data_IF_236866130258
#
_entry.id   IF_236866130258
#
_cell.length_a   1.000
_cell.length_b   1.000
_cell.length_c   1.000
_cell.angle_alpha   90.00
_cell.angle_beta   90.00
_cell.angle_gamma   90.00
#
_symmetry.space_group_name_H-M   'P 1'
#
loop_
_entity.id
_entity.type
_entity.pdbx_description
1 polymer ?
#
# COMPACT_ATOMS: atom_id res chain seq x y z
N UNK A 1 20.49 -0.20 0.94
CA UNK A 1 19.64 0.49 1.94
C UNK A 1 18.55 -0.28 1.61
N UNK A 2 17.52 -0.54 3.03
CA UNK A 2 16.05 -0.86 3.20
C UNK A 2 15.28 -0.44 3.87
N UNK A 3 14.28 0.51 3.69
CA UNK A 3 13.18 0.43 4.65
C UNK A 3 12.70 -0.51 5.08
N UNK A 4 12.87 -0.50 6.45
CA UNK A 4 11.99 -1.60 7.18
C UNK A 4 10.23 -1.29 7.10
N UNK A 5 9.72 -2.93 7.01
CA UNK A 5 8.23 -2.76 6.96
C UNK A 5 7.58 -3.61 8.11
N UNK A 6 7.07 -3.59 8.74
CA UNK A 6 6.00 -3.89 9.93
C UNK A 6 4.85 -4.17 9.20
N UNK A 7 4.62 -5.72 8.97
CA UNK A 7 3.00 -6.57 8.45
C UNK A 7 2.04 -6.74 9.35
N UNK A 8 0.97 -6.50 9.25
CA UNK A 8 -0.64 -6.63 10.20
C UNK A 8 -1.59 -6.91 9.16
N UNK A 9 -1.44 -8.90 9.05
CA UNK A 9 -2.24 -9.42 8.11
C UNK A 9 -3.66 -9.15 9.41
N UNK A 10 -4.78 -8.32 8.49
CA UNK A 10 -5.38 -8.24 9.64
C UNK A 10 -7.01 -8.60 8.99
N UNK A 11 -7.41 -9.97 9.79
CA UNK A 11 -8.87 -10.32 8.77
C UNK A 11 -10.37 -9.33 9.35
N UNK A 12 -11.23 -9.55 8.83
CA UNK A 12 -12.62 -8.93 9.32
C UNK A 12 -12.91 -9.83 10.07
N UNK A 13 -14.40 -9.27 11.06
CA UNK A 13 -15.29 -10.15 11.34
C UNK A 13 -16.34 -8.63 10.98
N UNK A 14 -17.37 -9.41 11.39
CA UNK A 14 -18.98 -8.68 11.84
C UNK A 14 -19.51 -9.26 13.00
N UNK A 15 -19.71 -8.23 13.79
CA UNK A 15 -20.78 -8.74 15.24
C UNK A 15 -20.04 -10.37 15.39
N UNK A 16 -18.97 -10.34 15.51
CA UNK A 16 -18.20 -11.85 15.94
C UNK A 16 -17.88 -12.59 14.66
N UNK A 17 -19.04 -12.47 13.90
CA UNK A 17 -18.42 -13.46 12.68
C UNK A 17 -17.16 -13.59 12.16
N UNK A 18 -16.76 -14.06 11.85
CA UNK A 18 -14.79 -14.22 11.28
C UNK A 18 -15.46 -13.87 9.93
N UNK A 19 -14.61 -13.07 9.25
CA UNK A 19 -14.51 -13.51 7.57
C UNK A 19 -13.40 -14.14 7.33
N UNK A 20 -13.31 -15.31 5.94
CA UNK A 20 -12.55 -16.01 5.80
C UNK A 20 -10.93 -15.48 5.30
N UNK A 21 -9.83 -15.01 6.38
CA UNK A 21 -8.90 -14.78 6.05
C UNK A 21 -8.38 -14.67 4.47
N UNK A 22 -7.58 -13.87 3.48
CA UNK A 22 -7.58 -13.60 2.46
C UNK A 22 -5.72 -13.33 2.04
N UNK A 23 -5.22 -12.62 3.51
CA UNK A 23 -3.91 -13.08 3.48
C UNK A 23 -3.32 -13.41 4.67
N UNK A 24 -2.01 -13.94 4.18
CA UNK A 24 -1.06 -14.94 4.49
C UNK A 24 0.55 -14.22 4.89
N UNK A 25 1.03 -14.07 5.58
CA UNK A 25 2.53 -14.26 5.72
C UNK A 25 3.61 -14.28 4.30
N UNK A 26 2.76 -15.91 3.89
CA UNK A 26 3.75 -16.30 2.69
C UNK A 26 3.38 -15.27 1.28
N UNK A 27 1.84 -14.62 1.38
CA UNK A 27 1.35 -14.02 0.20
C UNK A 27 1.88 -12.43 0.34
N UNK A 28 2.20 -12.27 1.53
CA UNK A 28 2.81 -11.11 1.90
C UNK A 28 4.11 -11.15 1.02
N UNK A 29 4.71 -11.92 1.40
CA UNK A 29 6.67 -11.84 1.08
C UNK A 29 6.12 -11.82 -0.23
N UNK A 30 5.46 -12.54 -1.02
CA UNK A 30 5.44 -12.66 -2.61
C UNK A 30 4.84 -11.11 -3.42
N UNK A 31 3.84 -10.74 -2.07
CA UNK A 31 3.38 -9.56 -2.52
C UNK A 31 4.71 -8.18 -2.95
N UNK A 32 5.41 -8.74 -1.66
CA UNK A 32 6.70 -7.69 -1.55
C UNK A 32 7.91 -7.71 -2.90
N UNK A 33 8.02 -9.00 -3.12
CA UNK A 33 9.20 -9.56 -4.02
C UNK A 33 8.45 -8.62 -5.47
N UNK A 34 7.05 -8.21 -5.83
CA UNK A 34 6.69 -7.23 -6.74
C UNK A 34 7.07 -6.08 -6.50
N UNK A 35 6.56 -5.82 -5.00
CA UNK A 35 6.98 -4.37 -4.51
C UNK A 35 8.67 -3.97 -5.11
N UNK A 36 9.60 -4.52 -4.20
CA UNK A 36 10.75 -4.52 -4.76
C UNK A 36 11.13 -4.72 -6.15
N UNK A 37 10.50 -5.52 -6.74
CA UNK A 37 11.00 -4.91 -8.31
C UNK A 37 10.73 -4.07 -8.75
N UNK A 38 9.44 -3.43 -8.64
CA UNK A 38 8.92 -1.70 -9.07
C UNK A 38 9.66 -1.32 -8.58
N UNK A 39 9.81 -1.13 -7.50
CA UNK A 39 10.84 -0.10 -6.72
C UNK A 39 12.89 0.18 -7.18
N UNK A 40 12.81 -0.88 -7.66
CA UNK A 40 14.10 -1.36 -8.00
C UNK A 40 14.90 -0.23 -9.30
N UNK A 41 14.00 0.14 -9.92
CA UNK A 41 14.46 1.30 -10.78
C UNK A 41 14.71 2.31 -9.95
N UNK A 42 14.06 2.61 -8.92
CA UNK A 42 14.78 3.84 -7.97
C UNK A 42 15.74 3.85 -6.93
N UNK A 43 16.05 2.42 -6.83
CA UNK A 43 17.09 2.02 -6.19
C UNK A 43 16.52 2.01 -4.25
N UNK A 44 15.21 1.98 -4.83
CA UNK A 44 14.71 1.87 -2.88
C UNK A 44 14.56 -0.02 -3.04
N UNK A 45 14.53 -0.59 -1.69
CA UNK A 45 14.36 -1.43 -1.03
C UNK A 45 13.85 -1.85 0.04
N UNK A 46 12.38 -2.39 0.56
CA UNK A 46 11.71 -2.79 1.14
C UNK A 46 11.60 -4.26 1.99
N UNK A 47 12.09 -4.42 3.04
CA UNK A 47 12.51 -5.82 4.12
C UNK A 47 11.34 -5.65 5.02
N UNK A 48 10.88 -6.72 5.27
CA UNK A 48 9.97 -7.16 6.34
C UNK A 48 10.83 -7.63 7.29
N UNK A 49 10.52 -6.51 8.43
CA UNK A 49 11.17 -6.57 9.79
C UNK A 49 10.46 -7.80 10.48
N UNK A 50 9.08 -7.50 10.19
CA UNK A 50 7.81 -8.53 11.37
C UNK A 50 6.58 -8.58 10.06
N UNK A 51 6.12 -10.15 10.30
CA UNK A 51 4.69 -10.28 10.21
C UNK A 51 3.70 -10.69 10.82
N UNK A 52 3.05 -9.99 11.59
CA UNK A 52 2.20 -10.35 12.24
C UNK A 52 0.63 -10.92 11.78
N UNK A 53 0.03 -12.05 12.39
CA UNK A 53 -1.28 -12.26 12.06
C UNK A 53 -2.25 -11.67 13.39
N UNK A 54 -2.84 -10.58 13.05
CA UNK A 54 -3.63 -9.81 14.00
C UNK A 54 -4.77 -10.48 14.43
N UNK A 55 -5.56 -10.46 15.16
CA UNK A 55 -6.62 -10.44 15.50
C UNK A 55 -7.65 -9.60 14.98
N UNK A 56 -8.77 -10.47 14.48
CA UNK A 56 -9.97 -10.14 13.14
C UNK A 56 -10.53 -8.44 13.77
N UNK A 57 -10.46 -7.60 12.91
CA UNK A 57 -11.18 -6.28 13.28
C UNK A 57 -12.80 -6.21 13.00
N UNK A 58 -13.27 -6.35 14.27
CA UNK A 58 -14.91 -6.31 14.37
C UNK A 58 -15.43 -4.97 13.54
N UNK A 59 -15.46 -4.56 12.41
CA UNK A 59 -16.21 -3.83 11.96
C UNK A 59 -17.06 -3.83 10.59
N UNK A 60 -18.10 -2.83 10.77
CA UNK A 60 -19.02 -3.33 9.86
C UNK A 60 -19.12 -2.95 8.25
N UNK A 61 -19.04 -3.64 7.21
CA UNK A 61 -18.79 -3.41 6.13
C UNK A 61 -18.54 -2.04 5.82
N UNK A 62 -19.89 -1.11 6.00
CA UNK A 62 -20.60 0.33 5.65
C UNK A 62 -19.03 1.15 6.41
N UNK A 63 -18.15 1.05 7.35
CA UNK A 63 -17.66 1.48 7.92
C UNK A 63 -16.00 1.17 7.55
N UNK A 64 -16.12 0.24 6.68
CA UNK A 64 -14.40 -0.20 5.97
C UNK A 64 -14.78 1.36 4.20
N UNK A 65 -15.50 1.44 4.07
CA UNK A 65 -15.64 2.20 2.49
C UNK A 65 -14.83 3.50 2.58
N UNK A 66 -14.37 3.97 3.95
CA UNK A 66 -13.38 5.02 4.06
C UNK A 66 -12.34 4.95 4.11
N UNK A 67 -11.00 4.87 3.29
CA UNK A 67 -10.03 4.52 3.76
C UNK A 67 -9.49 5.27 5.56
N UNK A 68 -9.75 6.73 5.47
CA UNK A 68 -9.25 7.39 6.45
C UNK A 68 -9.46 6.93 7.66
N UNK A 69 -10.74 6.27 7.82
CA UNK A 69 -11.71 5.53 8.85
C UNK A 69 -11.16 4.63 9.18
N UNK A 70 -11.21 3.56 8.09
CA UNK A 70 -10.22 2.54 8.52
C UNK A 70 -8.64 2.11 8.63
N UNK A 71 -7.75 2.94 7.78
CA UNK A 71 -6.10 3.02 8.47
C UNK A 71 -6.42 4.12 9.69
N UNK A 72 -7.48 4.88 10.11
CA UNK A 72 -7.41 5.38 12.06
C UNK A 72 -7.23 4.46 12.65
N UNK A 73 -8.52 3.41 12.21
CA UNK A 73 -8.95 2.18 13.87
C UNK A 73 -7.19 1.21 13.52
N UNK A 74 -6.90 0.91 12.33
CA UNK A 74 -5.90 -0.01 11.80
C UNK A 74 -4.73 0.47 12.61
N UNK A 75 -4.24 1.65 12.42
CA UNK A 75 -3.13 2.18 13.15
C UNK A 75 -3.56 2.78 14.35
N UNK A 76 -4.54 2.90 15.34
CA UNK A 76 -5.01 3.06 16.21
C UNK A 76 -4.52 1.85 17.34
N UNK A 77 -4.59 0.40 16.52
CA UNK A 77 -3.84 -0.43 17.80
C UNK A 77 -2.43 -0.79 17.82
N UNK A 78 -2.02 -0.19 17.59
CA UNK A 78 -0.36 -0.10 17.35
C UNK A 78 0.29 0.98 17.96
N UNK A 79 1.58 0.89 19.05
CA UNK A 79 2.81 2.16 18.87
C UNK A 79 3.51 2.00 18.08
N UNK A 80 4.14 3.97 18.08
CA UNK A 80 5.19 3.73 17.23
C UNK A 80 6.38 2.62 17.14
N UNK A 81 6.67 2.98 16.15
CA UNK A 81 8.17 2.42 16.07
C UNK A 81 9.62 2.46 14.95
N UNK A 82 10.07 1.93 14.85
CA UNK A 82 10.97 2.63 13.69
C UNK A 82 10.78 1.99 12.16
N UNK A 83 9.74 1.54 11.95
CA UNK A 83 9.45 0.52 10.42
C UNK A 83 7.92 1.12 9.81
N UNK A 84 7.85 1.18 8.59
CA UNK A 84 6.13 1.84 7.74
C UNK A 84 5.57 0.73 8.30
N UNK A 85 4.46 0.86 9.07
CA UNK A 85 3.35 -0.11 9.35
C UNK A 85 2.33 -0.10 7.86
N UNK A 86 2.12 -1.53 7.62
CA UNK A 86 1.98 -2.32 6.30
C UNK A 86 0.82 -3.04 6.69
N UNK A 87 -0.65 -2.49 6.99
CA UNK A 87 -1.89 -3.18 7.40
C UNK A 87 -2.72 -4.12 5.63
N UNK A 88 -2.82 -5.23 5.76
CA UNK A 88 -3.10 -5.95 4.87
C UNK A 88 -4.39 -6.84 5.43
N UNK A 89 -5.44 -6.28 4.93
CA UNK A 89 -6.77 -6.63 5.00
C UNK A 89 -7.46 -7.31 4.12
N UNK A 90 -8.39 -8.01 4.00
CA UNK A 90 -9.59 -8.77 3.02
C UNK A 90 -10.21 -7.65 2.45
N UNK A 91 -10.33 -8.25 0.87
CA UNK A 91 -11.01 -6.93 -0.12
C UNK A 91 -12.31 -6.51 0.48
N UNK A 92 -12.30 -5.00 0.51
CA UNK A 92 -13.49 -4.70 0.18
C UNK A 92 -14.48 -4.09 -0.61
N UNK A 93 -15.56 -4.48 -0.96
CA UNK A 93 -16.02 -4.46 -2.19
C UNK A 93 -16.37 -3.09 -2.97
N UNK A 94 -16.46 -1.78 -1.96
CA UNK A 94 -16.89 -0.67 -1.99
C UNK A 94 -15.68 0.09 -2.40
N UNK A 95 -14.69 -0.19 -2.74
CA UNK A 95 -12.92 0.36 -2.84
C UNK A 95 -12.37 -0.28 -3.88
N UNK A 96 -12.53 0.44 -4.72
CA UNK A 96 -11.90 0.66 -5.81
C UNK A 96 -10.44 0.78 -6.69
N UNK A 97 -10.27 1.58 -5.64
CA UNK A 97 -8.64 1.98 -5.18
C UNK A 97 -8.72 2.24 -3.81
N UNK A 98 -8.18 1.81 -2.89
CA UNK A 98 -7.04 0.79 -2.92
C UNK A 98 -6.28 0.24 -2.18
N UNK A 99 -5.83 1.22 -1.01
CA UNK A 99 -5.15 1.62 0.05
C UNK A 99 -5.35 2.87 0.55
N UNK A 100 -5.07 3.24 1.34
CA UNK A 100 -4.69 4.55 2.53
C UNK A 100 -3.48 5.26 2.77
N UNK A 101 -2.77 5.54 2.81
CA UNK A 101 -1.46 6.25 3.23
C UNK A 101 -1.46 7.71 4.13
N UNK A 102 -1.01 7.36 5.36
CA UNK A 102 -0.97 8.55 6.33
C UNK A 102 0.89 8.96 5.62
N UNK A 103 1.38 9.91 4.65
CA UNK A 103 2.90 10.40 5.02
C UNK A 103 2.90 11.13 6.09
N UNK A 104 2.26 11.55 6.92
CA UNK A 104 2.77 12.41 8.12
C UNK A 104 2.06 11.68 9.39
N UNK A 105 1.62 10.18 9.16
CA UNK A 105 0.77 9.87 10.68
C UNK A 105 1.38 9.97 11.61
N UNK A 106 0.91 10.31 12.79
CA UNK A 106 1.35 9.82 14.12
C UNK A 106 0.26 8.78 14.93
N UNK A 107 1.23 7.86 14.69
CA UNK A 107 2.70 7.71 15.54
C UNK A 107 3.49 7.49 14.58
N UNK A 108 3.40 7.00 13.47
CA UNK A 108 4.29 6.06 12.09
C UNK A 108 3.66 6.35 10.27
N UNK A 109 4.57 6.70 9.85
CA UNK A 109 3.54 6.27 8.36
C UNK A 109 3.61 5.13 8.32
N UNK A 110 2.12 4.93 7.85
CA UNK A 110 1.17 4.07 7.46
C UNK A 110 0.36 3.60 6.45
N UNK A 111 0.31 2.90 6.29
CA UNK A 111 -0.89 2.43 4.78
C UNK A 111 -1.87 0.98 4.93
N UNK A 112 -2.69 0.86 4.20
CA UNK A 112 -3.39 -0.37 4.22
C UNK A 112 -3.68 -0.53 3.24
N UNK A 113 -3.59 -2.15 2.51
CA UNK A 113 -3.54 -3.10 1.39
C UNK A 113 -4.77 -3.86 1.04
N UNK A 114 -5.77 -3.76 0.37
CA UNK A 114 -6.29 -4.70 0.31
C UNK A 114 -6.26 -5.39 -0.73
N UNK A 115 -6.56 -7.03 -0.38
CA UNK A 115 -6.74 -8.36 -1.04
C UNK A 115 -6.86 -7.86 -2.48
N UNK A 116 -6.48 -8.63 -3.42
CA UNK A 116 -7.07 -8.06 -5.17
C UNK A 116 -6.84 -9.45 -6.13
N UNK A 117 -6.56 -10.82 -5.40
CA UNK A 117 -6.48 -11.97 -5.74
C UNK A 117 -5.18 -12.78 -5.84
N UNK A 118 -4.00 -12.14 -6.65
CA UNK A 118 -3.05 -12.38 -6.78
C UNK A 118 -2.15 -11.62 -6.13
N UNK A 119 -0.44 -12.32 -5.99
CA UNK A 119 0.44 -11.54 -5.72
C UNK A 119 1.00 -10.56 -6.47
N UNK A 120 0.63 -10.32 -7.76
CA UNK A 120 1.02 -9.43 -8.61
C UNK A 120 0.26 -8.25 -8.28
N UNK A 121 -1.19 -8.42 -8.74
CA UNK A 121 -2.58 -7.10 -8.28
C UNK A 121 -2.06 -6.86 -7.17
N UNK A 122 -1.99 -7.73 -5.63
CA UNK A 122 -1.74 -7.36 -4.08
C UNK A 122 -0.36 -6.50 -4.29
N UNK A 123 0.93 -6.60 -4.87
CA UNK A 123 2.06 -6.00 -5.03
C UNK A 123 2.29 -4.55 -5.55
N UNK A 124 1.38 -4.68 -6.59
CA UNK A 124 1.25 -3.47 -7.50
C UNK A 124 0.51 -2.83 -6.74
N UNK A 125 -0.76 -2.75 -6.41
CA UNK A 125 -1.78 -1.98 -5.11
C UNK A 125 -0.81 -1.31 -3.67
N UNK A 126 -0.10 -2.29 -3.33
CA UNK A 126 1.39 -1.67 -2.40
C UNK A 126 1.98 -0.92 -2.47
N UNK A 127 3.06 -1.45 -3.97
CA UNK A 127 3.77 -0.36 -3.87
C UNK A 127 3.23 1.05 -4.84
N UNK A 128 2.13 1.27 -5.15
CA UNK A 128 1.00 2.71 -5.17
C UNK A 128 1.22 3.27 -3.99
N UNK A 129 0.57 2.70 -2.98
CA UNK A 129 0.58 2.90 -1.53
C UNK A 129 1.65 3.49 -0.88
N UNK A 130 3.06 2.58 -0.83
CA UNK A 130 4.02 3.28 -0.63
C UNK A 130 4.91 4.88 -1.75
N UNK A 131 3.85 4.38 -2.97
CA UNK A 131 4.26 5.62 -3.48
C UNK A 131 3.88 7.30 -2.92
N UNK A 132 2.40 6.99 -2.64
CA UNK A 132 2.09 7.96 -1.31
C UNK A 132 2.86 8.18 -0.25
N UNK A 133 2.90 7.73 0.38
CA UNK A 133 4.32 8.06 1.64
C UNK A 133 5.09 8.38 1.25
N UNK A 134 6.10 8.46 -0.21
CA UNK A 134 7.04 8.77 -0.69
C UNK A 134 6.26 10.41 -1.48
N UNK A 135 5.72 10.69 -1.25
CA UNK A 135 5.01 11.82 -1.79
C UNK A 135 4.95 12.04 -3.15
N UNK A 136 4.63 10.44 -3.59
CA UNK A 136 3.78 10.68 -5.07
C UNK A 136 2.88 10.94 -5.85
N UNK A 137 2.24 11.93 -5.78
CA UNK A 137 0.55 12.41 -6.41
C UNK A 137 0.38 11.29 -7.21
N UNK A 138 -1.54 11.36 -7.52
CA UNK A 138 -1.82 10.60 -8.22
C UNK A 138 -1.61 10.84 -10.13
N UNK A 139 -0.84 10.29 -11.36
CA UNK A 139 -0.89 10.71 -12.43
C UNK A 139 -2.54 10.43 -12.92
N UNK A 140 -3.31 12.04 -13.52
CA UNK A 140 -4.37 11.44 -14.21
C UNK A 140 -4.27 10.86 -15.76
N UNK A 141 -5.35 10.87 -16.68
CA UNK A 141 -5.23 10.74 -17.86
C UNK A 141 -6.13 10.85 -18.25
N UNK A 142 -6.02 11.71 -19.42
CA UNK A 142 -6.64 12.43 -20.36
C UNK A 142 -7.14 11.10 -21.44
N UNK A 143 -7.86 10.69 -21.48
CA UNK A 143 -8.67 9.37 -22.19
C UNK A 143 -8.97 9.79 -23.63
N UNK A 144 -9.28 11.08 -23.95
CA UNK A 144 -9.64 12.04 -24.78
C UNK A 144 -8.29 11.81 -26.07
N UNK A 145 -7.17 11.38 -25.56
CA UNK A 145 -6.02 11.67 -26.34
C UNK A 145 -5.17 10.08 -25.76
N UNK A 146 -5.42 9.25 -26.64
CA UNK A 146 -5.49 7.82 -27.03
C UNK A 146 -4.12 7.23 -26.60
N UNK A 147 -3.11 8.06 -27.70
CA UNK A 147 -1.85 8.19 -27.56
C UNK A 147 -1.33 8.36 -26.43
N UNK A 148 -1.34 9.55 -25.30
CA UNK A 148 -0.75 9.93 -24.22
C UNK A 148 -1.67 8.69 -23.28
N UNK A 149 -2.87 8.51 -23.32
CA UNK A 149 -3.13 7.57 -22.27
C UNK A 149 -2.85 6.68 -22.27
N UNK A 150 -2.53 5.60 -23.69
CA UNK A 150 -1.62 4.05 -23.63
C UNK A 150 0.05 3.72 -22.65
N UNK A 151 0.41 5.47 -23.04
CA UNK A 151 1.61 6.01 -21.96
C UNK A 151 1.43 5.86 -20.70
N UNK A 152 0.34 6.76 -20.56
CA UNK A 152 0.30 6.92 -19.22
C UNK A 152 0.18 5.85 -18.29
N UNK A 153 -1.44 5.10 -18.56
CA UNK A 153 -1.97 3.78 -18.28
C UNK A 153 -0.65 2.80 -17.58
N UNK A 154 0.20 2.95 -18.07
CA UNK A 154 1.67 2.14 -17.82
C UNK A 154 2.32 2.49 -16.41
N UNK A 155 1.76 3.91 -15.66
CA UNK A 155 2.43 4.25 -14.83
C UNK A 155 1.96 4.19 -13.71
N UNK A 156 2.78 3.77 -12.23
CA UNK A 156 2.10 3.42 -11.16
C UNK A 156 1.35 3.93 -10.26
N UNK A 157 1.54 5.20 -10.85
CA UNK A 157 0.73 5.85 -9.33
C UNK A 157 -0.83 6.52 -10.43
N UNK A 158 -0.97 5.93 -11.75
CA UNK A 158 -2.52 6.15 -12.00
C UNK A 158 -3.45 5.87 -11.10
N UNK A 159 -4.30 6.21 -11.13
CA UNK A 159 -5.42 6.34 -9.92
C UNK A 159 -6.45 4.84 -10.85
N UNK A 160 -6.49 4.02 -9.19
CA UNK A 160 -7.31 2.39 -9.68
C UNK A 160 -6.02 1.60 -10.01
N UNK A 161 -6.91 0.76 -9.97
CA UNK A 161 -6.04 -0.56 -10.30
C UNK A 161 -6.13 -1.00 -11.96
N UNK A 162 -4.78 0.07 -12.05
CA UNK A 162 -4.34 -0.18 -13.28
C UNK A 162 -2.72 -1.20 -13.25
N UNK A 163 -2.50 -2.36 -14.40
CA UNK A 163 -1.42 -3.29 -14.35
C UNK A 163 -0.12 -2.58 -14.78
N UNK A 164 -0.02 -0.87 -14.41
CA UNK A 164 1.06 -0.09 -14.56
C UNK A 164 1.83 -0.37 -13.47
N UNK A 165 3.25 -0.37 -13.81
CA UNK A 165 4.55 -0.24 -13.00
C UNK A 165 5.55 0.85 -13.17
N UNK A 166 5.41 1.57 -14.05
CA UNK A 166 6.04 2.25 -14.07
C UNK A 166 6.87 3.44 -13.67
N UNK A 167 7.41 3.75 -13.69
CA UNK A 167 8.28 5.21 -12.98
C UNK A 167 8.72 6.40 -13.73
N UNK A 168 8.35 7.78 -13.58
CA UNK A 168 9.11 9.05 -14.17
C UNK A 168 10.27 8.83 -13.73
N UNK A 169 11.49 9.60 -14.59
CA UNK A 169 12.83 10.07 -13.77
C UNK A 169 12.03 10.92 -12.54
N UNK A 170 11.17 12.23 -13.21
CA UNK A 170 10.57 13.04 -11.88
C UNK A 170 9.81 12.41 -10.31
N UNK A 171 9.55 11.16 -10.84
CA UNK A 171 8.66 9.97 -10.03
C UNK A 171 10.20 10.01 -8.90
N UNK A 172 10.89 9.10 -9.58
CA UNK A 172 11.92 8.56 -8.96
C UNK A 172 12.71 9.34 -7.99
N UNK A 173 13.74 10.74 -8.62
CA UNK A 173 14.05 11.85 -7.96
C UNK A 173 13.06 12.45 -6.51
N UNK A 174 11.73 12.42 -6.66
CA UNK A 174 10.76 13.44 -5.36
C UNK A 174 10.77 11.57 -4.51
N UNK A 175 10.97 10.83 -4.80
CA UNK A 175 10.75 9.54 -3.83
C UNK A 175 11.70 9.45 -3.03
N UNK A 176 12.97 9.76 -3.97
CA UNK A 176 14.40 9.64 -2.89
C UNK A 176 14.48 10.58 -2.45
N UNK A 177 13.82 12.01 -2.66
CA UNK A 177 14.07 13.21 -1.97
C UNK A 177 13.37 13.36 -0.65
N UNK A 178 11.68 12.14 -0.75
CA UNK A 178 10.68 12.26 0.59
C UNK A 178 11.39 12.52 1.71
N UNK A 179 11.04 12.47 2.85
CA UNK A 179 11.13 12.53 4.06
C UNK A 179 10.96 11.25 4.72
N UNK A 180 10.47 10.40 3.96
CA UNK A 180 10.25 8.74 4.90
C UNK A 180 11.61 8.20 4.17
N UNK A 181 12.10 8.29 3.00
CA UNK A 181 13.20 7.43 3.00
C UNK A 181 14.48 8.50 2.65
N UNK A 182 14.52 9.68 2.93
CA UNK A 182 15.08 10.42 3.80
C UNK A 182 15.58 9.79 5.60
N UNK A 183 14.86 9.42 6.24
CA UNK A 183 14.72 8.86 7.46
C UNK A 183 15.33 7.33 7.86
N UNK A 184 15.41 6.45 6.54
CA UNK A 184 16.35 5.60 6.82
C UNK A 184 17.45 5.53 5.98
N UNK A 185 17.74 7.02 5.56
CA UNK A 185 19.84 7.19 5.03
C UNK A 185 19.37 7.55 3.78
N UNK A 186 18.60 7.57 3.19
CA UNK A 186 18.37 7.70 1.61
C UNK A 186 18.95 9.18 0.91
#
# INVERSE_FOLDING_TARGET
MSIPLRLYVTPFANRGVLEPAQWDCDTAKKALDVVNTIWSKAKIAFVISDCIMEKPLDMAPSRRSSDEVLLGVLASRHDADNAVHIFLVNSIASLNAGGGSYPNGSPEPASFVQWYGNDHANGRAWAHELGHLMELDHVEIDYSNEKQAAQRVKNLMVKGLSAGSDLTSQQIRTAKGSKLVKRFGG
#
